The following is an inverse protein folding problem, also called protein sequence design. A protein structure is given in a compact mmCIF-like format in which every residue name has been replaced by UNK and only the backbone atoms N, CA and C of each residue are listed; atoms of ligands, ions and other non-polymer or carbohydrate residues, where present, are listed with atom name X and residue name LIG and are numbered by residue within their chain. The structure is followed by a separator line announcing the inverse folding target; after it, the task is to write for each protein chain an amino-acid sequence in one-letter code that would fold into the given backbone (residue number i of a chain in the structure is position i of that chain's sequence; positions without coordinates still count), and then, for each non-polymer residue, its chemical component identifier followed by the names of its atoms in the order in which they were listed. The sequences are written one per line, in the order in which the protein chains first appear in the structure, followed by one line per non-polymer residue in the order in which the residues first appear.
data_IF_689659181483
#
_entry.id   IF_689659181483
#
_cell.length_a   1.000
_cell.length_b   1.000
_cell.length_c   1.000
_cell.angle_alpha   90.00
_cell.angle_beta   90.00
_cell.angle_gamma   90.00
#
_symmetry.space_group_name_H-M   'P 1'
#
loop_
_entity.id
_entity.type
_entity.pdbx_description
1 polymer ?
#
# COMPACT_ATOMS: atom_id res chain seq x y z
N UNK A 1 -7.20 -6.12 6.54
CA UNK A 1 -5.80 -7.10 6.99
C UNK A 1 -4.71 -7.76 6.44
N UNK A 2 -5.11 -9.08 5.15
CA UNK A 2 -3.94 -9.60 4.51
C UNK A 2 -3.42 -9.11 3.78
N UNK A 3 -3.80 -7.62 2.83
CA UNK A 3 -2.69 -6.66 2.08
C UNK A 3 -1.56 -5.63 3.15
N UNK A 4 -2.17 -5.96 3.98
CA UNK A 4 -1.52 -5.20 5.01
C UNK A 4 0.30 -5.52 5.38
N UNK A 5 -0.68 -6.89 5.96
CA UNK A 5 0.85 -7.73 5.88
C UNK A 5 1.55 -8.29 4.40
N UNK A 6 0.88 -8.23 4.09
CA UNK A 6 1.78 -8.97 2.64
C UNK A 6 2.91 -7.50 2.22
N UNK A 7 2.45 -6.27 2.22
CA UNK A 7 2.80 -5.12 1.79
C UNK A 7 4.65 -5.20 2.66
N UNK A 8 3.98 -5.19 4.00
CA UNK A 8 5.03 -5.15 5.23
C UNK A 8 6.19 -5.86 4.88
N UNK A 9 5.59 -7.48 4.75
CA UNK A 9 6.44 -8.55 4.51
C UNK A 9 7.15 -8.07 3.61
N UNK A 10 6.85 -8.01 2.29
CA UNK A 10 7.42 -7.44 1.00
C UNK A 10 8.82 -6.43 1.27
N UNK A 11 8.41 -5.49 2.09
CA UNK A 11 9.03 -4.09 2.31
C UNK A 11 10.31 -4.94 2.77
N UNK A 12 9.69 -5.73 4.07
CA UNK A 12 11.25 -6.47 4.63
C UNK A 12 11.94 -7.15 3.90
N UNK A 13 11.22 -7.84 3.00
CA UNK A 13 12.30 -8.70 2.21
C UNK A 13 13.09 -7.56 0.90
N UNK A 14 12.66 -6.78 1.49
CA UNK A 14 13.43 -5.57 0.49
C UNK A 14 12.98 -5.55 -0.87
N UNK A 15 11.96 -5.78 -1.35
CA UNK A 15 11.29 -6.00 -2.53
C UNK A 15 9.58 -5.05 -2.61
N UNK A 16 10.60 -3.72 -2.73
CA UNK A 16 9.07 -2.53 -2.95
C UNK A 16 8.57 -3.07 -4.01
N UNK A 17 9.04 -3.68 -5.26
CA UNK A 17 8.19 -4.13 -6.68
C UNK A 17 7.12 -4.51 -6.26
N UNK A 18 7.42 -5.61 -5.58
CA UNK A 18 6.12 -6.38 -5.41
C UNK A 18 5.21 -6.01 -4.31
N UNK A 19 5.61 -5.26 -3.58
CA UNK A 19 4.32 -4.37 -2.44
C UNK A 19 3.88 -3.23 -3.53
N UNK A 20 4.11 -3.01 -4.14
CA UNK A 20 3.59 -2.20 -5.03
C UNK A 20 2.60 -2.96 -6.15
N UNK A 21 2.81 -3.94 -6.68
CA UNK A 21 1.87 -4.93 -7.14
C UNK A 21 0.69 -5.15 -6.73
N UNK A 22 1.45 -5.80 -5.41
CA UNK A 22 -0.02 -5.73 -4.39
C UNK A 22 -0.81 -5.09 -4.01
N UNK A 23 -0.61 -3.66 -3.96
CA UNK A 23 -1.21 -2.36 -3.77
C UNK A 23 -1.56 -2.17 -5.11
N UNK A 24 -1.47 -2.03 -6.31
CA UNK A 24 -2.22 -2.00 -7.38
C UNK A 24 -3.11 -2.96 -7.96
N UNK A 25 -3.35 -4.26 -7.22
CA UNK A 25 -3.94 -5.25 -7.76
C UNK A 25 -5.37 -4.95 -6.66
N UNK A 26 -4.76 -4.32 -5.42
CA UNK A 26 -6.20 -4.33 -4.53
C UNK A 26 -7.44 -3.41 -4.72
N UNK A 27 -8.63 -3.66 -4.98
CA UNK A 27 -9.59 -2.94 -5.09
C UNK A 27 -10.38 -2.94 -3.91
N UNK A 28 -9.76 -2.99 -3.10
CA UNK A 28 -10.73 -2.45 -1.32
C UNK A 28 -9.89 -1.31 -1.02
N UNK A 29 -10.87 0.06 -1.16
CA UNK A 29 -10.39 0.97 -0.57
C UNK A 29 -9.92 1.24 1.35
N UNK A 30 -10.86 0.49 1.65
CA UNK A 30 -10.68 0.28 3.07
C UNK A 30 -9.37 -0.13 3.41
N UNK A 31 -8.95 -1.53 2.66
CA UNK A 31 -7.75 -2.13 3.03
C UNK A 31 -6.50 -1.05 2.84
N UNK A 32 -6.68 0.07 1.75
CA UNK A 32 -5.66 0.53 1.12
C UNK A 32 -5.61 1.56 2.24
N UNK A 33 -6.65 2.75 2.98
CA UNK A 33 -6.86 3.76 3.64
C UNK A 33 -5.73 3.05 4.90
N UNK A 34 -6.26 1.94 5.43
CA UNK A 34 -5.57 0.98 6.68
C UNK A 34 -4.29 0.94 6.66
N UNK A 35 -3.48 0.26 5.37
CA UNK A 35 -2.03 0.48 4.44
C UNK A 35 -1.68 1.66 4.75
N UNK A 36 -2.03 2.59 4.53
CA UNK A 36 -1.39 4.26 4.70
C UNK A 36 -1.31 4.64 5.74
N UNK A 37 -2.38 4.56 6.65
CA UNK A 37 -2.23 4.68 7.94
C UNK A 37 -1.01 4.03 8.80
N UNK A 38 -0.98 2.42 8.62
CA UNK A 38 0.54 2.19 9.11
C UNK A 38 1.79 2.39 8.24
N UNK A 39 1.76 2.46 6.89
CA UNK A 39 2.93 3.35 6.27
C UNK A 39 3.56 4.32 6.83
N UNK A 40 2.44 5.27 7.29
CA UNK A 40 3.07 6.10 8.10
C UNK A 40 3.88 6.14 9.41
N UNK A 41 3.40 4.94 9.78
CA UNK A 41 3.50 4.87 11.53
C UNK A 41 4.63 3.92 11.63
N UNK A 42 4.85 3.03 10.56
CA UNK A 42 5.66 1.14 11.03
C UNK A 42 7.15 1.93 10.95
N UNK A 43 7.87 2.95 10.43
CA UNK A 43 9.10 3.12 10.75
C UNK A 43 10.26 2.37 9.85
N UNK A 44 9.42 1.89 8.98
CA UNK A 44 10.07 1.14 8.14
C UNK A 44 11.06 2.22 6.64
N UNK A 45 12.12 1.98 6.62
CA UNK A 45 12.76 2.98 5.89
C UNK A 45 12.60 3.29 4.47
N UNK A 46 11.76 2.19 3.84
CA UNK A 46 11.38 1.50 2.46
C UNK A 46 9.81 2.22 2.68
N UNK A 47 9.21 1.96 2.90
CA UNK A 47 7.49 2.46 3.11
C UNK A 47 6.99 3.41 2.80
N UNK A 48 7.83 5.01 2.72
CA UNK A 48 7.71 5.80 2.01
C UNK A 48 7.60 5.77 0.57
N UNK A 49 8.28 5.34 0.00
CA UNK A 49 7.98 4.30 -1.27
C UNK A 49 6.88 4.17 -2.00
N UNK A 50 6.09 3.33 -0.55
CA UNK A 50 4.61 2.82 -0.97
C UNK A 50 3.40 4.02 -0.96
N UNK A 51 3.94 4.97 -0.35
CA UNK A 51 2.80 6.10 0.33
C UNK A 51 2.13 6.16 -1.99
N UNK A 52 2.98 6.60 -2.43
CA UNK A 52 2.77 6.99 -3.75
C UNK A 52 1.98 6.36 -4.61
N UNK A 53 2.27 4.97 -5.12
CA UNK A 53 1.54 3.79 -5.29
C UNK A 53 -0.05 3.65 -4.31
N UNK A 54 -0.11 3.92 -3.51
CA UNK A 54 -1.53 3.97 -2.22
C UNK A 54 -2.38 4.69 -2.86
N UNK A 55 -1.55 6.05 -2.51
CA UNK A 55 -2.37 7.73 -2.94
C UNK A 55 -3.14 7.17 -4.25
N UNK A 56 -2.18 6.87 -5.35
CA UNK A 56 -2.96 6.95 -6.65
C UNK A 56 -3.54 5.76 -7.03
N UNK A 57 -3.78 4.41 -6.61
CA UNK A 57 -4.72 3.50 -6.53
C UNK A 57 -6.29 3.64 -5.58
N UNK A 58 -5.77 4.38 -4.54
CA UNK A 58 -7.03 5.13 -4.20
C UNK A 58 -7.60 6.26 -4.44
N UNK A 59 -7.20 6.87 -5.63
CA UNK A 59 -7.76 8.06 -6.18
C UNK A 59 -8.25 7.29 -7.36
N UNK A 60 -7.67 5.89 -8.31
CA UNK A 60 -8.59 5.29 -9.09
C UNK A 60 -9.59 4.51 -8.76
N UNK A 61 -9.90 3.91 -7.56
CA UNK A 61 -11.29 3.75 -6.80
C UNK A 61 -11.92 4.54 -6.35
N UNK A 62 -11.72 5.86 -6.97
CA UNK A 62 -13.00 7.02 -6.44
C UNK A 62 -14.08 6.92 -7.35
N UNK A 63 -15.01 6.97 -7.36
CA UNK A 63 -16.17 6.99 -8.71
C UNK A 63 -15.77 8.31 -9.43
N UNK A 64 -16.01 8.01 -10.49
CA UNK A 64 -16.23 9.43 -11.32
C UNK A 64 -17.09 9.84 -11.59
N UNK A 65 -17.50 10.89 -10.78
CA UNK A 65 -18.25 12.08 -10.97
C UNK A 65 -19.00 12.23 -12.18
#
# INVERSE_FOLDING_TARGET
MTLTMDVLDRLHAADPNAATELVQDSADAVALIELLEMLWNCGIPRAPQLLEPVLQRLLQLRPTD
#
